data_IF_314089867790
#
_entry.id   IF_314089867790
#
_cell.length_a   1.000
_cell.length_b   1.000
_cell.length_c   1.000
_cell.angle_alpha   90.00
_cell.angle_beta   90.00
_cell.angle_gamma   90.00
#
_symmetry.space_group_name_H-M   'P 1'
#
loop_
_entity.id
_entity.type
_entity.pdbx_description
1 polymer ?
#
# COMPACT_ATOMS: atom_id res chain seq x y z
N UNK A 1 24.49 6.13 -32.66
CA UNK A 1 24.69 5.88 -33.90
C UNK A 1 25.79 6.11 -34.37
N UNK A 2 27.02 6.44 -34.64
CA UNK A 2 28.23 6.57 -35.41
C UNK A 2 28.93 5.71 -34.75
N UNK A 3 29.11 5.38 -33.53
CA UNK A 3 29.45 4.18 -32.75
C UNK A 3 29.36 2.86 -33.31
N UNK A 4 28.02 2.74 -33.19
CA UNK A 4 26.77 1.65 -33.81
C UNK A 4 27.12 1.20 -35.32
N UNK A 5 26.96 2.24 -35.96
CA UNK A 5 27.38 1.99 -37.66
C UNK A 5 28.80 1.71 -37.81
N UNK A 6 29.97 2.15 -36.94
CA UNK A 6 31.41 2.00 -37.10
C UNK A 6 31.94 0.46 -36.17
N UNK A 7 31.11 -0.19 -35.57
CA UNK A 7 30.91 -1.65 -34.60
C UNK A 7 30.05 -2.74 -36.08
N UNK A 8 29.25 -2.47 -36.33
CA UNK A 8 28.96 -3.14 -37.77
C UNK A 8 29.39 -3.11 -38.98
N UNK A 9 30.10 -1.85 -39.40
CA UNK A 9 31.26 -2.14 -40.37
C UNK A 9 32.39 -2.73 -40.40
N UNK A 10 32.76 -3.02 -39.20
CA UNK A 10 34.17 -3.19 -38.38
C UNK A 10 33.58 -5.02 -39.21
N UNK A 11 31.93 -5.03 -38.48
CA UNK A 11 31.94 -6.96 -38.79
C UNK A 11 31.30 -6.84 -40.16
N UNK A 12 31.50 -5.89 -41.11
CA UNK A 12 31.36 -6.87 -42.57
C UNK A 12 30.06 -5.60 -43.00
N UNK A 13 29.40 -5.20 -42.27
CA UNK A 13 28.26 -4.55 -42.78
C UNK A 13 28.61 -3.37 -44.00
N UNK A 14 27.87 -3.84 -45.21
CA UNK A 14 28.43 -2.99 -46.40
C UNK A 14 27.03 -2.48 -46.37
N UNK A 15 25.75 -2.12 -46.19
CA UNK A 15 24.57 -1.89 -46.34
C UNK A 15 24.45 -0.34 -46.21
N UNK A 16 23.47 0.00 -46.35
CA UNK A 16 22.95 1.94 -46.05
C UNK A 16 23.00 2.30 -44.98
N UNK A 17 23.25 3.36 -44.35
CA UNK A 17 22.56 3.90 -42.93
C UNK A 17 21.34 4.05 -42.76
N UNK A 18 20.80 4.54 -43.30
CA UNK A 18 19.28 4.73 -43.12
C UNK A 18 18.88 3.09 -43.55
N UNK A 19 18.93 1.83 -43.60
CA UNK A 19 18.93 0.73 -43.66
C UNK A 19 19.17 0.19 -42.17
N UNK A 20 20.55 0.80 -41.73
CA UNK A 20 20.94 0.44 -40.39
C UNK A 20 20.45 1.05 -39.23
N UNK A 21 19.81 2.31 -39.54
CA UNK A 21 19.12 3.15 -38.61
C UNK A 21 17.32 2.43 -38.28
N UNK A 22 16.83 1.61 -39.70
CA UNK A 22 15.72 1.33 -39.27
C UNK A 22 15.79 -0.04 -38.44
N UNK A 23 17.09 -0.99 -38.86
CA UNK A 23 16.96 -2.49 -38.16
C UNK A 23 17.17 -1.53 -36.29
N UNK A 24 18.52 -0.80 -36.29
CA UNK A 24 18.44 -0.33 -34.92
C UNK A 24 17.01 -0.01 -33.91
N UNK A 25 16.00 0.89 -35.11
CA UNK A 25 14.84 1.22 -34.29
C UNK A 25 13.80 0.51 -34.01
N UNK A 26 13.80 -0.62 -35.18
CA UNK A 26 13.08 -2.07 -34.89
C UNK A 26 13.44 -2.65 -33.57
N UNK A 27 14.89 -2.99 -33.60
CA UNK A 27 15.00 -3.92 -32.01
C UNK A 27 15.19 -2.75 -30.90
N UNK A 28 15.74 -1.33 -31.07
CA UNK A 28 14.78 -0.69 -29.76
C UNK A 28 13.22 -0.57 -29.88
N UNK A 29 12.76 -1.30 -30.24
CA UNK A 29 11.30 -1.00 -30.26
C UNK A 29 10.69 -2.29 -29.91
N UNK A 30 11.43 -3.47 -30.30
CA UNK A 30 11.38 -4.90 -29.70
C UNK A 30 11.62 -4.70 -28.58
N UNK A 31 13.02 -4.05 -28.18
CA UNK A 31 13.42 -4.52 -26.71
C UNK A 31 12.38 -3.62 -25.24
N UNK A 32 11.89 -2.55 -25.74
CA UNK A 32 10.65 -1.43 -25.46
C UNK A 32 9.93 -2.47 -25.15
N UNK A 33 8.81 -2.95 -26.23
CA UNK A 33 7.85 -3.75 -26.09
C UNK A 33 7.91 -5.31 -25.14
N UNK A 34 9.44 -5.96 -25.54
CA UNK A 34 10.03 -7.09 -24.77
C UNK A 34 10.33 -6.71 -22.90
N UNK A 35 9.99 -5.51 -22.77
CA UNK A 35 10.21 -5.07 -21.14
C UNK A 35 8.79 -5.82 -20.45
N UNK A 36 9.50 -6.31 -19.17
CA UNK A 36 8.16 -7.00 -18.79
C UNK A 36 7.23 -6.24 -17.91
N UNK A 37 5.95 -6.49 -18.09
CA UNK A 37 5.13 -5.23 -17.45
C UNK A 37 5.55 -5.13 -15.68
N UNK A 38 5.47 -3.91 -15.28
CA UNK A 38 5.36 -4.01 -13.67
C UNK A 38 4.24 -4.52 -13.62
N UNK A 39 3.95 -5.68 -12.34
CA UNK A 39 3.04 -6.50 -11.78
C UNK A 39 2.56 -5.23 -10.77
N UNK A 40 1.47 -4.69 -10.89
CA UNK A 40 1.14 -3.83 -9.84
C UNK A 40 0.30 -4.76 -9.12
N UNK A 41 1.24 -5.63 -8.15
CA UNK A 41 0.17 -6.90 -7.56
C UNK A 41 -0.09 -6.18 -6.14
N UNK A 42 0.43 -5.41 -5.39
CA UNK A 42 0.73 -4.52 -4.63
C UNK A 42 -0.59 -4.17 -3.67
N UNK A 43 -1.39 -3.56 -4.55
CA UNK A 43 -2.61 -3.32 -4.32
C UNK A 43 -3.91 -4.07 -4.19
N UNK A 44 -3.74 -5.37 -4.92
CA UNK A 44 -4.46 -6.36 -5.03
C UNK A 44 -4.13 -7.34 -3.81
N UNK A 45 -2.82 -7.30 -3.08
CA UNK A 45 -2.43 -8.45 -2.41
C UNK A 45 -3.00 -7.29 -0.73
N UNK A 46 -2.92 -5.74 -0.49
CA UNK A 46 -3.99 -5.33 0.47
C UNK A 46 -5.19 -5.54 0.27
N UNK A 47 -5.90 -5.56 -0.77
CA UNK A 47 -7.43 -5.59 -0.47
C UNK A 47 -7.84 -7.50 -0.14
N UNK A 48 -6.33 -7.94 -0.83
CA UNK A 48 -7.15 -9.25 -0.18
C UNK A 48 -6.64 -9.78 1.68
N UNK A 49 -6.15 -9.25 1.87
CA UNK A 49 -5.48 -9.40 3.31
C UNK A 49 -6.50 -8.31 3.68
N UNK A 50 -6.89 -7.34 3.42
CA UNK A 50 -8.01 -6.63 4.04
C UNK A 50 -9.77 -6.77 4.13
N UNK A 51 -9.63 -7.98 3.40
CA UNK A 51 -11.40 -8.34 3.07
C UNK A 51 -11.61 -9.53 3.70
N UNK A 52 -12.24 -9.67 5.14
CA UNK A 52 -12.43 -10.59 6.20
C UNK A 52 -13.42 -11.58 5.80
N UNK A 53 -14.63 -11.00 5.21
CA UNK A 53 -15.36 -11.81 4.36
C UNK A 53 -15.16 -13.01 3.87
N UNK A 54 -14.10 -12.84 3.32
CA UNK A 54 -13.70 -13.64 1.63
C UNK A 54 -12.25 -14.55 2.24
N UNK A 55 -12.77 -15.95 3.02
CA UNK A 55 -11.87 -16.82 3.44
C UNK A 55 -11.15 -17.43 2.45
N UNK A 56 -9.94 -18.12 2.38
CA UNK A 56 -8.99 -18.77 1.71
C UNK A 56 -8.20 -17.50 0.96
N UNK A 57 -7.11 -16.76 1.83
CA UNK A 57 -6.72 -15.65 1.27
C UNK A 57 -5.31 -16.59 0.95
N UNK A 58 -4.93 -17.25 1.59
CA UNK A 58 -3.71 -18.12 0.62
C UNK A 58 -4.30 -18.10 -1.12
N UNK A 59 -5.41 -18.78 -1.36
CA UNK A 59 -5.82 -19.44 -2.72
C UNK A 59 -5.46 -17.81 -3.08
N UNK A 60 -6.47 -16.92 -2.62
CA UNK A 60 -6.47 -15.74 -3.34
C UNK A 60 -5.18 -14.93 -3.96
N UNK A 61 -4.62 -15.08 -2.94
CA UNK A 61 -2.96 -14.35 -3.11
C UNK A 61 -2.09 -15.47 -4.42
N UNK A 62 -2.26 -16.34 -4.39
CA UNK A 62 -1.85 -17.30 -5.24
C UNK A 62 -2.89 -17.59 -6.48
N UNK A 63 -3.94 -16.94 -6.40
CA UNK A 63 -4.33 -16.49 -8.34
C UNK A 63 -4.18 -15.80 -8.36
N UNK A 64 -3.73 -14.58 -7.31
CA UNK A 64 -3.00 -12.75 -8.39
C UNK A 64 -1.77 -13.50 -9.09
N UNK A 65 -0.29 -14.35 -8.53
CA UNK A 65 0.54 -14.53 -9.24
C UNK A 65 1.15 -15.85 -8.28
N UNK A 66 1.46 -17.46 -8.50
CA UNK A 66 1.60 -18.53 -8.63
C UNK A 66 2.66 -18.40 -7.50
N UNK A 67 3.69 -17.82 -7.73
CA UNK A 67 5.20 -18.23 -7.07
C UNK A 67 5.20 -17.04 -5.64
N UNK A 68 4.00 -15.67 -5.47
CA UNK A 68 4.58 -14.55 -4.81
C UNK A 68 4.52 -15.30 -3.37
N UNK A 69 3.62 -15.98 -3.10
CA UNK A 69 3.83 -16.95 -1.62
C UNK A 69 5.22 -17.91 -1.94
N UNK A 70 6.11 -18.39 -2.54
CA UNK A 70 7.19 -19.05 -2.33
C UNK A 70 8.49 -17.87 -2.64
N UNK A 71 8.29 -16.98 -3.20
CA UNK A 71 9.10 -15.44 -3.04
C UNK A 71 8.72 -14.62 -1.14
N UNK A 72 7.63 -14.52 -0.85
CA UNK A 72 7.41 -14.21 0.25
C UNK A 72 6.43 -14.50 0.85
N UNK A 73 7.24 -15.48 1.60
CA UNK A 73 6.31 -16.33 2.95
C UNK A 73 5.53 -15.90 4.24
N UNK A 74 6.68 -14.73 4.43
CA UNK A 74 6.36 -13.91 5.12
C UNK A 74 4.78 -13.06 5.03
N UNK A 75 4.32 -13.07 3.65
CA UNK A 75 2.80 -12.39 3.53
C UNK A 75 1.97 -13.42 4.26
N UNK A 76 1.65 -14.67 4.47
CA UNK A 76 0.72 -15.22 5.75
C UNK A 76 1.11 -14.95 6.92
N UNK A 77 2.13 -14.60 7.46
CA UNK A 77 2.49 -14.16 8.96
C UNK A 77 1.82 -12.83 8.85
N UNK A 78 2.00 -11.66 8.11
CA UNK A 78 1.08 -10.14 8.19
C UNK A 78 -0.04 -10.27 7.71
N UNK A 79 -0.68 -11.36 6.98
CA UNK A 79 -2.03 -11.52 6.75
C UNK A 79 -3.11 -12.01 8.24
N UNK A 80 -2.30 -13.07 9.14
CA UNK A 80 -2.47 -13.71 10.09
C UNK A 80 -2.51 -12.23 10.91
N UNK A 81 -1.68 -11.64 11.23
CA UNK A 81 -1.38 -10.60 12.26
C UNK A 81 -2.17 -9.73 12.11
N UNK A 82 -2.33 -9.16 10.98
CA UNK A 82 -4.02 -7.99 10.75
C UNK A 82 -5.48 -8.59 10.70
N UNK A 83 -5.59 -9.85 10.69
CA UNK A 83 -6.63 -10.77 11.17
C UNK A 83 -6.94 -10.87 11.99
N UNK A 84 -5.90 -11.39 13.27
CA UNK A 84 -6.46 -11.46 14.76
C UNK A 84 -5.97 -10.47 15.35
N UNK A 85 -5.51 -9.13 14.95
CA UNK A 85 -5.93 -7.85 15.88
C UNK A 85 -7.29 -7.19 15.33
N UNK A 86 -7.51 -7.57 13.97
CA UNK A 86 -8.98 -7.15 13.96
C UNK A 86 -10.29 -8.11 14.76
N UNK A 87 -9.56 -9.54 14.80
CA UNK A 87 -10.73 -10.57 15.61
C UNK A 87 -10.56 -9.93 16.96
N UNK A 88 -10.07 -9.27 17.64
CA UNK A 88 -9.62 -8.65 18.82
C UNK A 88 -10.94 -7.42 18.79
N UNK A 89 -11.10 -6.36 17.91
CA UNK A 89 -12.52 -5.68 18.34
C UNK A 89 -13.83 -6.13 17.75
N UNK A 90 -13.69 -7.63 16.56
CA UNK A 90 -14.86 -8.18 16.33
C UNK A 90 -15.47 -8.83 17.79
N UNK A 91 -14.49 -9.79 18.44
CA UNK A 91 -14.80 -10.37 20.07
C UNK A 91 -14.97 -9.96 20.72
N UNK A 92 -14.71 -8.08 20.68
CA UNK A 92 -14.36 -7.32 22.11
C UNK A 92 -13.95 -8.15 23.30
N UNK A 93 -13.10 -8.48 23.17
CA UNK A 93 -12.35 -8.98 24.00
C UNK A 93 -10.92 -8.80 24.37
N UNK A 94 -10.95 -7.37 25.24
CA UNK A 94 -9.70 -6.82 25.31
C UNK A 94 -8.35 -7.72 25.92
N UNK A 95 -8.96 -8.56 26.86
CA UNK A 95 -8.19 -9.09 27.62
C UNK A 95 -6.98 -10.07 26.84
N UNK A 96 -7.45 -10.29 25.67
CA UNK A 96 -6.33 -10.78 24.73
C UNK A 96 -5.62 -9.96 24.05
N UNK A 97 -5.96 -8.87 24.36
CA UNK A 97 -4.79 -7.77 23.60
C UNK A 97 -3.02 -8.01 24.32
N UNK A 98 -3.39 -8.21 25.25
CA UNK A 98 -2.03 -8.70 26.06
C UNK A 98 -1.25 -9.55 25.19
N UNK A 99 -1.82 -10.80 25.28
CA UNK A 99 -1.26 -12.32 24.65
C UNK A 99 -0.87 -11.75 23.02
N UNK A 100 -2.00 -11.11 22.61
CA UNK A 100 -1.75 -10.74 21.30
C UNK A 100 -0.49 -9.49 21.11
N UNK A 101 -0.10 -8.88 22.04
CA UNK A 101 1.03 -8.08 21.76
C UNK A 101 2.31 -9.20 22.21
N UNK A 102 2.10 -10.17 23.75
CA UNK A 102 3.24 -10.66 23.54
C UNK A 102 3.67 -11.69 22.21
N UNK A 103 2.72 -12.19 21.80
CA UNK A 103 2.86 -13.18 20.15
C UNK A 103 3.79 -12.38 19.34
N UNK A 104 3.05 -10.86 18.69
CA UNK A 104 3.54 -10.33 17.43
C UNK A 104 4.75 -9.74 18.23
N UNK A 105 5.14 -9.27 19.40
CA UNK A 105 6.42 -8.39 20.25
C UNK A 105 7.62 -9.43 19.73
N UNK A 106 7.63 -10.79 19.73
CA UNK A 106 8.95 -11.79 19.24
C UNK A 106 9.03 -11.40 17.66
N UNK A 107 7.99 -11.33 16.73
CA UNK A 107 8.36 -11.21 15.26
C UNK A 107 8.92 -10.48 14.69
N UNK A 108 9.95 -10.91 13.73
CA UNK A 108 11.32 -10.28 13.14
C UNK A 108 10.37 -9.26 11.49
N UNK A 109 9.76 -8.61 12.09
CA UNK A 109 9.55 -7.42 11.22
C UNK A 109 9.55 -6.05 12.08
N UNK A 110 10.30 -5.16 11.43
CA UNK A 110 10.83 -3.94 12.57
C UNK A 110 9.42 -3.15 12.07
N UNK A 111 8.76 -3.04 11.51
CA UNK A 111 7.06 -2.12 10.91
C UNK A 111 6.31 -2.79 11.98
N UNK A 112 6.35 -4.43 12.45
CA UNK A 112 5.30 -5.02 13.12
C UNK A 112 6.00 -4.67 14.24
N UNK A 113 6.89 -4.71 15.23
CA UNK A 113 7.39 -4.12 15.92
C UNK A 113 7.18 -3.05 16.56
N UNK A 114 7.29 -1.79 15.54
CA UNK A 114 7.13 -0.77 15.45
C UNK A 114 5.78 -0.25 16.21
N UNK A 115 4.80 -0.84 15.03
CA UNK A 115 3.40 -0.66 15.36
C UNK A 115 2.74 -1.57 17.04
N UNK A 116 3.37 -2.85 17.26
CA UNK A 116 3.17 -3.01 18.64
C UNK A 116 3.70 -2.47 19.62
N UNK A 117 4.59 -1.43 19.55
CA UNK A 117 5.20 -0.33 20.60
C UNK A 117 4.47 0.51 20.21
N UNK A 118 3.60 1.36 19.21
CA UNK A 118 2.73 2.29 20.01
C UNK A 118 1.55 1.81 20.18
N UNK A 119 1.02 0.72 20.12
CA UNK A 119 -0.12 -0.30 20.72
C UNK A 119 0.15 -0.08 21.57
N UNK A 120 1.13 -0.58 22.93
CA UNK A 120 1.52 -0.19 23.94
C UNK A 120 1.65 1.08 24.78
N UNK A 121 2.01 1.65 23.76
CA UNK A 121 2.08 3.21 24.20
C UNK A 121 0.82 3.92 24.78
N UNK A 122 -0.34 3.36 23.82
CA UNK A 122 -1.84 3.90 24.26
C UNK A 122 -2.27 2.78 24.60
N UNK A 123 -2.33 1.87 25.44
CA UNK A 123 -2.60 1.11 25.60
C UNK A 123 -4.06 0.61 26.15
N UNK A 124 -4.00 2.24 27.18
CA UNK A 124 -5.53 2.21 27.69
C UNK A 124 -6.49 2.42 26.77
N UNK A 125 -6.31 3.69 25.79
CA UNK A 125 -7.11 3.69 24.98
C UNK A 125 -7.64 2.80 23.76
N UNK A 126 -6.40 1.83 23.43
CA UNK A 126 -6.43 0.97 22.99
C UNK A 126 -7.62 -0.51 22.75
N UNK A 127 -7.40 -0.15 24.49
CA UNK A 127 -8.19 -1.62 25.28
C UNK A 127 -9.34 -1.33 25.25
N UNK A 128 -9.54 0.36 25.45
CA UNK A 128 -11.29 0.89 25.99
C UNK A 128 -11.66 1.28 24.01
N UNK A 129 -11.18 0.80 23.84
CA UNK A 129 -11.34 1.11 21.49
C UNK A 129 -11.91 -0.41 21.20
N UNK A 130 -11.63 -1.27 22.41
CA UNK A 130 -11.92 -2.67 21.63
C UNK A 130 -13.44 -3.30 22.24
N UNK A 131 -13.52 -2.34 23.70
CA UNK A 131 -14.71 -2.70 24.90
C UNK A 131 -15.90 -1.79 24.32
N UNK A 132 -15.75 -0.13 24.12
CA UNK A 132 -16.57 0.33 23.73
C UNK A 132 -17.14 0.74 22.42
N UNK A 133 -18.44 0.77 22.44
CA UNK A 133 -19.28 0.63 21.23
C UNK A 133 -18.43 2.53 20.61
N UNK A 134 -18.04 3.00 20.85
CA UNK A 134 -17.61 4.51 20.29
C UNK A 134 -16.47 4.50 19.78
N UNK A 135 -16.45 5.00 18.50
CA UNK A 135 -15.25 5.43 18.04
C UNK A 135 -15.35 6.90 17.54
N UNK A 136 -14.27 7.20 17.49
CA UNK A 136 -13.23 8.42 16.78
C UNK A 136 -14.03 9.14 15.74
N UNK A 137 -14.05 8.16 14.66
CA UNK A 137 -14.42 8.19 13.48
C UNK A 137 -15.59 9.55 12.93
N UNK A 138 -16.48 9.54 13.60
CA UNK A 138 -16.99 10.82 13.43
C UNK A 138 -16.86 12.30 13.61
N UNK A 139 -15.96 12.37 14.97
CA UNK A 139 -15.23 13.13 15.39
C UNK A 139 -13.82 13.66 14.14
N UNK A 140 -13.23 12.92 13.86
CA UNK A 140 -12.24 12.66 12.86
C UNK A 140 -12.63 12.84 11.46
N UNK A 141 -13.83 12.59 11.21
CA UNK A 141 -14.60 13.28 10.20
C UNK A 141 -14.94 14.75 9.69
N UNK A 142 -15.21 15.03 10.88
CA UNK A 142 -15.44 16.49 10.70
C UNK A 142 -14.00 17.48 10.97
N UNK A 143 -13.11 16.85 11.83
CA UNK A 143 -11.90 17.71 11.97
C UNK A 143 -11.64 17.67 10.38
N UNK A 144 -11.62 16.22 9.43
CA UNK A 144 -10.96 16.31 8.62
C UNK A 144 -11.92 17.08 7.68
N UNK A 145 -12.94 17.75 7.82
CA UNK A 145 -13.90 18.43 6.51
C UNK A 145 -13.41 19.25 7.03
N UNK A 146 -13.55 20.35 8.18
CA UNK A 146 -12.79 21.29 8.98
C UNK A 146 -11.34 21.68 8.05
N UNK A 147 -10.49 20.92 8.31
CA UNK A 147 -9.03 21.06 7.38
C UNK A 147 -9.19 20.92 5.87
N UNK A 148 -9.89 20.28 5.20
CA UNK A 148 -10.36 20.64 3.84
C UNK A 148 -10.43 21.93 3.08
N UNK A 149 -11.49 22.40 3.64
CA UNK A 149 -12.17 23.86 3.96
C UNK A 149 -11.00 24.86 3.89
N UNK A 150 -10.67 24.53 5.03
CA UNK A 150 -9.27 25.80 5.57
C UNK A 150 -8.21 25.65 4.24
N UNK A 151 -7.81 24.14 3.86
CA UNK A 151 -6.86 24.48 2.92
C UNK A 151 -7.49 24.96 1.49
N UNK A 152 -8.73 24.51 1.22
CA UNK A 152 -8.98 25.52 0.29
C UNK A 152 -9.46 26.86 -0.24
N UNK A 153 -9.37 27.86 1.35
CA UNK A 153 -9.27 28.96 1.77
C UNK A 153 -7.94 29.49 2.21
N UNK A 154 -7.43 28.74 2.33
CA UNK A 154 -5.60 29.51 2.42
C UNK A 154 -5.56 30.95 1.33
N UNK A 155 -5.03 32.02 2.10
CA UNK A 155 -4.87 33.17 1.70
C UNK A 155 -5.79 33.66 0.41
N UNK A 156 -7.57 33.29 0.64
CA UNK A 156 -7.74 33.67 0.55
C UNK A 156 -9.58 34.30 0.93
N UNK A 157 -9.47 33.80 2.23
CA UNK A 157 -10.83 34.05 2.88
C UNK A 157 -9.92 34.23 4.52
N UNK A 158 -10.62 35.27 5.43
CA UNK A 158 -10.85 35.43 6.78
C UNK A 158 -11.39 34.52 7.42
N UNK A 159 -11.34 34.55 8.83
CA UNK A 159 -11.85 33.37 9.88
C UNK A 159 -13.31 33.96 9.80
N UNK A 160 -14.36 34.85 9.70
CA UNK A 160 -15.69 34.89 9.50
C UNK A 160 -16.05 34.23 8.33
N UNK A 161 -15.45 34.17 6.79
CA UNK A 161 -15.99 33.32 5.80
C UNK A 161 -15.73 31.57 6.23
N UNK A 162 -14.15 31.27 6.64
CA UNK A 162 -14.16 30.17 7.23
C UNK A 162 -15.32 29.46 8.13
N UNK A 163 -15.89 30.29 8.60
CA UNK A 163 -16.78 29.81 9.87
C UNK A 163 -18.37 29.86 9.53
N UNK A 164 -18.48 31.10 8.44
CA UNK A 164 -19.50 30.64 7.70
C UNK A 164 -19.60 29.34 7.19
N UNK A 165 -18.70 29.32 6.28
CA UNK A 165 -18.34 28.22 5.32
C UNK A 165 -18.53 26.40 5.99
N UNK A 166 -18.19 26.65 7.48
CA UNK A 166 -17.75 25.39 8.09
C UNK A 166 -19.29 25.25 8.46
N UNK A 167 -20.56 26.32 9.10
CA UNK A 167 -21.35 25.82 9.67
C UNK A 167 -22.70 25.64 8.57
N UNK A 168 -22.55 26.84 7.64
CA UNK A 168 -23.88 27.01 6.78
C UNK A 168 -23.22 25.64 5.33
N UNK A 169 -22.48 25.01 5.67
CA UNK A 169 -21.88 24.17 4.42
C UNK A 169 -22.01 24.73 2.75
N UNK A 170 -21.72 25.53 2.68
CA UNK A 170 -21.56 26.53 1.24
C UNK A 170 -20.40 25.65 0.54
#
# INVERSE_FOLDING_TARGET
>A
MKQIETACRAEGYCGSLGTLNNLVAEERRQARQSKPAMLSIRQKVIRVIWDFEKGNHRGRVHKLHPNLLETFPQLMKLDELVHSFRELFNKKKAENLMDWIATYKQVDFSFVQSFIQGVIQDLSAVKLSIEEPWSNGPVEGQVNRLKTIKRMMYGRAGFQVLKNRVLYQW
#
